data_IF_914529622157
#
_entry.id   IF_914529622157
#
_cell.length_a   1.000
_cell.length_b   1.000
_cell.length_c   1.000
_cell.angle_alpha   90.00
_cell.angle_beta   90.00
_cell.angle_gamma   90.00
#
_symmetry.space_group_name_H-M   'P 1'
#
loop_
_entity.id
_entity.type
_entity.pdbx_description
1 polymer ?
#
# COMPACT_ATOMS: atom_id res chain seq x y z
N UNK A 1 -1.15 10.04 -4.36
CA UNK A 1 -0.60 9.51 -4.37
C UNK A 1 1.04 9.43 -3.36
N UNK A 2 0.40 10.54 -2.07
CA UNK A 2 1.44 10.39 -1.44
C UNK A 2 2.08 9.25 -0.57
N UNK A 3 0.65 8.12 -0.28
CA UNK A 3 1.58 7.23 0.08
C UNK A 3 2.60 6.05 -0.38
N UNK A 4 2.75 6.67 -2.12
CA UNK A 4 3.50 6.19 -2.44
C UNK A 4 5.48 5.87 -2.21
N UNK A 5 5.44 7.38 -2.33
CA UNK A 5 6.74 7.14 -1.66
C UNK A 5 7.45 6.69 -0.18
N UNK A 6 6.45 6.54 0.74
CA UNK A 6 6.31 5.86 2.31
C UNK A 6 6.75 4.59 1.69
N UNK A 7 5.89 4.06 1.00
CA UNK A 7 6.06 2.32 1.10
C UNK A 7 7.53 2.60 0.06
N UNK A 8 7.87 3.34 -0.34
CA UNK A 8 9.11 3.28 -1.69
C UNK A 8 10.27 3.25 -0.38
N UNK A 9 9.98 4.20 0.23
CA UNK A 9 10.85 3.67 1.39
C UNK A 9 10.84 2.65 2.49
N UNK A 10 10.20 1.81 2.17
CA UNK A 10 9.41 0.36 3.24
C UNK A 10 8.57 0.71 4.25
N UNK A 11 8.01 1.72 4.01
CA UNK A 11 6.78 1.40 4.64
C UNK A 11 5.84 0.76 4.88
N UNK A 12 4.95 0.69 5.67
CA UNK A 12 3.73 -0.62 5.14
C UNK A 12 3.05 0.08 4.91
N UNK A 13 1.78 -0.16 4.71
CA UNK A 13 0.40 0.42 3.88
C UNK A 13 -0.54 0.27 5.22
N UNK A 14 -0.75 1.45 5.15
CA UNK A 14 -1.89 2.04 6.34
C UNK A 14 -3.44 1.88 5.79
N UNK A 15 -4.69 1.85 6.36
CA UNK A 15 -5.62 1.76 5.96
C UNK A 15 -6.05 3.11 5.40
N UNK A 16 -5.12 4.37 5.38
CA UNK A 16 -5.51 5.79 4.91
C UNK A 16 -4.81 5.92 3.39
N UNK A 17 -3.92 5.17 2.99
CA UNK A 17 -3.22 4.75 1.65
C UNK A 17 -3.67 3.82 0.67
N UNK A 18 -4.82 3.35 1.16
CA UNK A 18 -5.76 2.93 0.04
C UNK A 18 -7.04 2.96 -0.72
N UNK A 19 -6.36 3.00 -1.59
CA UNK A 19 -7.97 3.65 -2.16
C UNK A 19 -8.61 2.65 -3.44
N UNK A 20 -8.13 1.24 -3.53
CA UNK A 20 -8.41 0.86 -4.12
C UNK A 20 -7.89 -1.09 -3.48
N UNK A 21 -9.00 -2.17 -3.59
CA UNK A 21 -8.99 -2.88 -3.16
C UNK A 21 -8.95 -4.60 -3.73
N UNK A 22 -8.65 -5.76 -4.10
CA UNK A 22 -9.03 -7.02 -4.80
C UNK A 22 -9.83 -7.56 -3.83
N UNK A 23 -11.56 -7.82 -3.95
CA UNK A 23 -12.13 -8.57 -3.26
C UNK A 23 -11.10 -9.90 -3.02
N UNK A 24 -10.84 -10.83 -3.74
CA UNK A 24 -9.98 -11.81 -3.18
C UNK A 24 -9.52 -12.17 -2.47
N UNK A 25 -8.45 -11.00 -1.90
CA UNK A 25 -7.85 -11.01 -0.72
C UNK A 25 -7.88 -11.71 0.54
N UNK A 26 -7.18 -12.24 0.77
CA UNK A 26 -7.13 -13.27 2.18
C UNK A 26 -5.79 -12.71 2.91
N UNK A 27 -6.22 -12.82 4.49
CA UNK A 27 -4.98 -13.10 5.21
C UNK A 27 -4.16 -13.43 5.27
N UNK A 28 -2.79 -13.14 5.56
CA UNK A 28 -1.71 -13.85 5.12
C UNK A 28 -1.31 -14.16 3.32
N UNK A 29 -2.12 -13.58 2.44
CA UNK A 29 -2.24 -13.58 1.28
C UNK A 29 -1.04 -12.83 0.51
N UNK A 30 -0.14 -13.27 -0.38
CA UNK A 30 0.97 -11.99 -0.95
C UNK A 30 0.04 -11.15 -1.80
N UNK A 31 0.52 -9.78 -1.80
CA UNK A 31 -0.22 -9.29 -2.59
C UNK A 31 0.79 -8.39 -3.00
N UNK A 32 0.05 -7.50 -4.49
CA UNK A 32 1.25 -6.55 -5.58
C UNK A 32 0.47 -5.42 -5.18
N UNK A 33 1.23 -4.29 -4.44
CA UNK A 33 1.02 -2.78 -4.35
C UNK A 33 1.32 -2.01 -5.26
N UNK A 34 0.01 -1.27 -6.09
CA UNK A 34 0.32 0.05 -7.28
C UNK A 34 -0.32 1.21 -6.99
N UNK A 35 0.23 1.79 -7.84
CA UNK A 35 -0.14 3.27 -7.84
C UNK A 35 -1.32 3.29 -8.66
N UNK A 36 -2.22 4.41 -8.62
CA UNK A 36 -3.40 4.43 -9.09
C UNK A 36 -3.19 4.54 -10.94
N UNK A 37 -2.11 4.58 -11.05
CA UNK A 37 -1.98 4.57 -13.06
C UNK A 37 -1.36 3.10 -13.19
N UNK A 38 -1.43 2.19 -12.24
CA UNK A 38 -1.36 0.83 -12.48
C UNK A 38 0.49 0.33 -12.47
N UNK A 39 1.06 1.18 -11.75
CA UNK A 39 2.44 0.80 -11.83
C UNK A 39 2.26 0.00 -10.47
N UNK A 40 3.91 -1.01 -10.87
CA UNK A 40 3.89 -1.69 -9.17
C UNK A 40 5.12 -0.86 -8.62
N UNK A 41 4.38 -0.87 -6.97
CA UNK A 41 5.75 0.06 -6.20
C UNK A 41 6.45 -1.53 -5.67
N UNK A 42 5.74 -2.78 -5.46
CA UNK A 42 6.00 -3.60 -4.46
C UNK A 42 4.94 -5.05 -4.01
N UNK A 43 5.74 -5.67 -3.58
CA UNK A 43 5.04 -6.99 -3.03
C UNK A 43 4.70 -6.75 -1.09
N UNK A 44 3.88 -7.63 -1.29
CA UNK A 44 3.30 -7.16 0.51
C UNK A 44 2.47 -8.36 0.99
N UNK A 45 2.53 -8.61 2.53
CA UNK A 45 1.89 -9.32 2.64
C UNK A 45 0.03 -8.82 3.30
N UNK A 46 -0.71 -9.51 3.11
CA UNK A 46 -2.30 -9.14 3.29
C UNK A 46 -2.07 -8.98 4.96
N UNK A 47 -2.56 -8.21 6.23
CA UNK A 47 -2.81 -8.99 7.68
C UNK A 47 -4.16 -8.90 8.10
N UNK A 48 -5.00 -8.61 6.71
CA UNK A 48 -6.91 -8.72 7.09
C UNK A 48 -7.44 -9.00 5.42
N UNK A 49 -8.41 -9.59 5.62
CA UNK A 49 -9.78 -9.69 4.23
C UNK A 49 -9.94 -8.64 3.57
N UNK A 50 -10.15 -8.87 2.30
CA UNK A 50 -10.72 -7.73 1.51
C UNK A 50 -11.59 -6.67 2.30
N UNK A 51 -12.39 -7.45 2.68
CA UNK A 51 -14.34 -6.87 3.65
C UNK A 51 -13.58 -6.29 4.97
N UNK A 52 -12.64 -6.65 5.38
CA UNK A 52 -11.86 -5.92 6.79
C UNK A 52 -11.18 -5.30 6.27
N UNK A 53 -10.10 -4.97 5.33
CA UNK A 53 -9.46 -3.90 5.06
C UNK A 53 -10.71 -2.63 4.61
N UNK A 54 -11.54 -2.96 3.59
CA UNK A 54 -12.61 -2.03 3.31
C UNK A 54 -13.31 -1.39 4.39
N UNK A 55 -13.98 -1.71 5.60
CA UNK A 55 -13.92 -1.31 6.64
C UNK A 55 -13.40 -0.59 7.64
N UNK A 56 -11.73 -0.91 7.43
CA UNK A 56 -11.18 0.08 8.19
C UNK A 56 -10.85 0.93 8.26
N UNK A 57 -11.27 1.77 9.43
CA UNK A 57 -10.79 3.39 8.81
C UNK A 57 -9.41 3.92 9.69
N UNK A 58 -8.21 2.32 10.19
CA UNK A 58 -7.10 2.92 11.06
C UNK A 58 -6.39 1.47 10.82
N UNK A 59 -5.15 1.64 10.93
CA UNK A 59 -3.98 0.68 11.41
C UNK A 59 -3.59 0.05 10.00
N UNK A 60 -2.81 -0.38 10.46
CA UNK A 60 -1.75 -1.22 8.68
C UNK A 60 -2.03 -2.53 8.63
N UNK A 61 -2.48 -2.15 7.18
CA UNK A 61 -3.46 -3.30 6.66
C UNK A 61 -2.63 -4.32 5.77
N UNK A 62 -1.41 -3.99 5.13
CA UNK A 62 -0.21 -4.71 4.64
C UNK A 62 1.08 -4.54 4.68
N UNK A 63 1.42 -5.50 5.11
CA UNK A 63 3.35 -5.59 6.09
C UNK A 63 4.35 -5.41 4.22
N UNK A 64 4.92 -4.46 4.00
CA UNK A 64 5.85 -4.61 2.45
C UNK A 64 6.51 -5.55 3.15
N UNK A 65 7.49 -6.35 1.94
CA UNK A 65 7.79 -7.25 1.89
C UNK A 65 9.21 -6.54 1.09
N UNK A 66 8.96 -6.59 -0.54
CA UNK A 66 9.54 -6.26 -1.05
C UNK A 66 9.27 -5.37 -2.24
N UNK A 67 9.97 -3.90 -2.55
CA UNK A 67 10.18 -2.75 -3.27
C UNK A 67 10.84 -2.66 -4.11
N UNK A 68 9.95 -2.04 -5.15
CA UNK A 68 10.94 -2.77 -6.80
C UNK A 68 11.07 -1.00 -7.33
N UNK A 69 9.51 -0.18 -6.84
CA UNK A 69 9.72 1.43 -7.38
C UNK A 69 11.07 1.98 -6.26
N UNK A 70 11.46 3.10 -7.51
CA UNK A 70 12.23 3.75 -7.20
C UNK A 70 11.98 4.97 -6.31
N UNK A 71 13.02 5.42 -5.66
CA UNK A 71 12.52 6.46 -4.30
C UNK A 71 12.20 7.70 -5.51
N UNK A 72 11.55 8.37 -4.56
CA UNK A 72 11.14 10.31 -5.06
C UNK A 72 10.84 10.00 -6.36
N UNK A 73 10.41 9.30 -6.93
CA UNK A 73 9.60 9.73 -8.35
C UNK A 73 7.93 9.96 -7.97
N UNK A 74 7.83 10.55 -6.89
CA UNK A 74 6.61 11.03 -5.89
C UNK A 74 6.78 11.00 -5.35
N UNK A 75 5.83 12.85 -4.86
CA UNK A 75 6.27 13.39 -3.63
C UNK A 75 5.70 13.52 -2.60
N UNK A 76 6.88 13.74 -1.46
CA UNK A 76 6.41 13.50 -0.10
C UNK A 76 5.24 13.81 0.63
N UNK A 77 4.91 12.73 1.65
CA UNK A 77 3.20 13.61 2.58
C UNK A 77 3.87 14.65 3.28
N UNK A 78 5.25 14.63 3.57
CA UNK A 78 5.79 16.25 4.15
C UNK A 78 6.20 17.52 3.54
N UNK A 79 5.73 16.91 2.09
CA UNK A 79 5.94 18.70 0.77
C UNK A 79 4.61 19.26 0.79
N UNK A 80 4.58 19.62 1.74
CA UNK A 80 3.32 20.53 1.81
C UNK A 80 3.50 21.26 0.18
N UNK A 81 2.95 21.55 -0.58
CA UNK A 81 1.81 22.67 -1.54
C UNK A 81 1.69 23.42 -0.88
#
# INVERSE_FOLDING_TARGET
>A
DTAVDAICHGADLASAGICYIDARIKPNLLVALMTLKKELIGFGTSLKNAMQMYKAKSGILVKSNKVFMERGLYPRWAEKK
#
